data_IF_755289378244
#
_entry.id   IF_755289378244
#
_cell.length_a   1.000
_cell.length_b   1.000
_cell.length_c   1.000
_cell.angle_alpha   90.00
_cell.angle_beta   90.00
_cell.angle_gamma   90.00
#
_symmetry.space_group_name_H-M   'P 1'
#
loop_
_entity.id
_entity.type
_entity.pdbx_description
1 polymer ?
#
# COMPACT_ATOMS: atom_id res chain seq x y z
N UNK A 1 25.25 -15.34 77.80
CA UNK A 1 24.37 -14.49 76.61
C UNK A 1 24.43 -15.18 75.31
N UNK A 2 23.31 -16.09 75.03
CA UNK A 2 23.32 -17.15 73.84
C UNK A 2 22.65 -16.74 72.91
N UNK A 3 22.32 -16.90 71.46
CA UNK A 3 23.34 -17.19 70.45
C UNK A 3 22.80 -16.98 69.20
N UNK A 4 23.71 -16.99 68.03
CA UNK A 4 22.80 -17.18 66.92
C UNK A 4 22.62 -16.58 65.96
N UNK A 5 22.47 -16.44 64.80
CA UNK A 5 22.63 -17.65 63.50
C UNK A 5 22.32 -16.63 62.48
N UNK A 6 23.17 -17.43 60.92
CA UNK A 6 23.02 -17.34 59.23
C UNK A 6 21.61 -16.83 59.20
N UNK A 7 21.50 -15.63 58.07
CA UNK A 7 20.80 -16.34 57.12
C UNK A 7 21.14 -14.69 55.70
N UNK A 8 21.26 -15.27 54.90
CA UNK A 8 21.24 -14.49 53.43
C UNK A 8 19.77 -14.25 52.86
N UNK A 9 19.34 -13.39 52.15
CA UNK A 9 18.93 -14.07 51.16
C UNK A 9 19.16 -13.36 49.67
N UNK A 10 19.22 -14.12 48.43
CA UNK A 10 19.65 -13.56 47.40
C UNK A 10 18.30 -13.87 46.71
N UNK A 11 18.30 -12.23 46.12
CA UNK A 11 16.72 -11.40 45.59
C UNK A 11 16.90 -11.71 44.21
N UNK A 12 16.49 -12.67 43.43
CA UNK A 12 16.55 -12.85 42.24
C UNK A 12 15.58 -12.29 41.06
N UNK A 13 16.29 -11.14 40.41
CA UNK A 13 14.84 -10.38 39.99
C UNK A 13 14.86 -11.20 38.84
N UNK A 14 13.71 -11.70 38.64
CA UNK A 14 13.56 -12.19 37.32
C UNK A 14 12.44 -11.39 36.63
N UNK A 15 12.92 -10.26 35.98
CA UNK A 15 11.86 -9.75 35.13
C UNK A 15 11.47 -9.50 33.63
N UNK A 16 10.13 -10.26 33.46
CA UNK A 16 10.23 -10.44 32.29
C UNK A 16 10.18 -9.66 31.07
N UNK A 17 11.32 -9.47 30.27
CA UNK A 17 10.90 -8.37 28.86
C UNK A 17 9.77 -9.12 28.10
N UNK A 18 8.69 -8.22 28.58
CA UNK A 18 7.72 -7.94 27.74
C UNK A 18 8.53 -7.29 26.40
N UNK A 19 8.62 -7.76 25.34
CA UNK A 19 9.26 -7.42 24.27
C UNK A 19 7.92 -6.73 23.06
N UNK A 20 7.18 -5.85 23.83
CA UNK A 20 6.13 -4.92 22.78
C UNK A 20 6.65 -4.55 21.95
N UNK A 21 6.74 -5.13 20.42
CA UNK A 21 7.09 -4.71 19.42
C UNK A 21 5.81 -3.35 19.24
N UNK A 22 6.67 -2.22 19.02
CA UNK A 22 5.66 -1.36 18.74
C UNK A 22 5.88 -0.77 17.77
N UNK A 23 4.99 -1.39 16.96
CA UNK A 23 5.01 -0.76 14.62
C UNK A 23 4.61 0.53 15.01
N UNK A 24 5.77 1.10 14.56
CA UNK A 24 5.54 2.92 14.38
C UNK A 24 4.08 2.67 13.68
N UNK A 25 3.47 3.93 14.54
CA UNK A 25 2.10 4.35 13.57
C UNK A 25 2.89 5.19 12.53
N UNK A 26 1.69 4.79 11.10
CA UNK A 26 1.95 5.33 10.12
C UNK A 26 1.37 7.01 10.32
N UNK A 27 1.38 8.10 9.58
CA UNK A 27 0.93 9.19 10.08
C UNK A 27 -0.41 9.29 9.38
N UNK A 28 -0.67 8.15 8.45
CA UNK A 28 -2.25 8.00 8.38
C UNK A 28 -2.84 7.54 9.17
N UNK A 29 -2.70 6.90 10.19
CA UNK A 29 -3.30 5.82 11.02
C UNK A 29 -2.92 4.44 10.45
N UNK A 30 -4.08 3.52 11.47
CA UNK A 30 -4.31 2.17 11.19
C UNK A 30 -4.18 1.71 9.50
N UNK A 31 -3.72 1.23 9.44
CA UNK A 31 -4.16 0.27 7.56
C UNK A 31 -5.29 -0.09 8.00
N UNK A 32 -6.43 0.09 6.66
CA UNK A 32 -7.39 -0.80 6.90
C UNK A 32 -7.67 -1.92 5.76
N UNK A 33 -6.48 -1.97 4.36
CA UNK A 33 -6.51 -2.60 3.46
C UNK A 33 -5.00 -2.85 2.82
N UNK A 34 -5.08 -3.58 1.77
CA UNK A 34 -3.84 -3.43 1.28
C UNK A 34 -4.20 -3.96 -0.61
N UNK A 35 -3.58 -3.02 -1.54
CA UNK A 35 -3.18 -3.30 -2.52
C UNK A 35 -2.76 -3.76 -3.37
N UNK A 36 -2.74 -4.64 -4.15
CA UNK A 36 -1.27 -4.73 -5.59
C UNK A 36 -1.97 -4.15 -6.33
N UNK A 37 -0.73 -3.80 -7.36
CA UNK A 37 -1.74 -3.57 -8.54
C UNK A 37 0.07 -3.26 -9.80
N UNK A 38 -0.68 -3.59 -10.94
CA UNK A 38 0.24 -3.14 -12.25
C UNK A 38 -0.17 -2.20 -13.09
N UNK A 39 0.30 -1.37 -13.25
CA UNK A 39 -0.21 0.72 -14.43
C UNK A 39 0.88 0.19 -15.54
N UNK A 40 0.25 0.25 -16.53
CA UNK A 40 0.76 0.58 -17.66
C UNK A 40 0.36 2.26 -18.16
N UNK A 41 1.76 3.37 -18.72
CA UNK A 41 1.28 4.63 -18.95
C UNK A 41 2.03 4.97 -20.37
N UNK A 42 1.18 5.49 -20.93
CA UNK A 42 1.57 5.48 -22.20
C UNK A 42 1.61 7.37 -23.00
N UNK A 43 2.33 8.13 -22.86
CA UNK A 43 2.61 9.14 -23.07
C UNK A 43 2.87 10.00 -24.32
N UNK A 44 1.71 10.03 -24.82
CA UNK A 44 1.33 10.54 -26.39
C UNK A 44 0.29 11.83 -25.79
N UNK A 45 0.70 12.86 -26.41
CA UNK A 45 -0.68 14.13 -26.10
C UNK A 45 -1.47 14.10 -24.82
N UNK A 46 -0.80 14.15 -23.70
CA UNK A 46 -1.83 14.48 -22.55
C UNK A 46 -1.98 13.06 -21.57
N UNK A 47 -0.70 12.01 -21.86
CA UNK A 47 -0.61 10.69 -21.18
C UNK A 47 -1.98 9.71 -20.99
N UNK A 48 -2.20 8.58 -20.92
CA UNK A 48 -3.31 7.52 -20.59
C UNK A 48 -2.27 6.48 -19.66
N UNK A 49 -3.29 6.46 -18.53
CA UNK A 49 -2.53 5.14 -17.70
C UNK A 49 -3.56 4.72 -17.62
N UNK A 50 -3.12 3.02 -17.50
CA UNK A 50 -4.09 1.80 -17.25
C UNK A 50 -3.96 0.93 -16.49
N UNK A 51 -4.57 0.22 -15.91
CA UNK A 51 -4.20 -0.92 -14.72
C UNK A 51 -5.04 -2.03 -14.32
N UNK A 52 -4.90 -3.12 -13.55
CA UNK A 52 -5.33 -3.88 -12.79
C UNK A 52 -4.70 -4.03 -11.52
N UNK A 53 -5.45 -4.33 -10.39
CA UNK A 53 -5.29 -4.46 -8.98
C UNK A 53 -5.69 -5.51 -8.32
N UNK A 54 -5.88 -5.90 -7.36
CA UNK A 54 -6.54 -6.86 -6.33
C UNK A 54 -6.32 -6.11 -4.71
N UNK A 55 -7.60 -5.14 -4.59
CA UNK A 55 -7.58 -4.91 -2.92
C UNK A 55 -7.89 -6.24 -1.79
N UNK A 56 -7.51 -6.14 -1.04
CA UNK A 56 -7.59 -6.83 0.03
C UNK A 56 -8.17 -6.56 1.24
N UNK A 57 -9.09 -6.27 1.71
CA UNK A 57 -10.01 -6.02 2.52
C UNK A 57 -10.97 -6.89 3.40
N UNK A 58 -10.77 -7.02 4.81
CA UNK A 58 -11.15 -7.87 5.29
C UNK A 58 -10.26 -9.41 5.36
N UNK A 59 -11.55 -10.13 5.34
CA UNK A 59 -11.15 -11.90 4.64
C UNK A 59 -11.29 -12.00 3.20
N UNK A 60 -11.30 -10.99 2.51
CA UNK A 60 -11.35 -11.12 1.31
C UNK A 60 -10.78 -10.41 0.02
N UNK A 61 -10.62 -10.61 -0.92
CA UNK A 61 -9.52 -9.94 -2.03
C UNK A 61 -11.08 -9.66 -3.16
N UNK A 62 -10.87 -8.30 -3.86
CA UNK A 62 -11.30 -7.80 -4.68
C UNK A 62 -10.94 -7.39 -6.53
N UNK A 63 -11.06 -7.91 -7.31
CA UNK A 63 -10.41 -7.01 -8.34
C UNK A 63 -10.34 -5.83 -8.71
N UNK A 64 -9.61 -5.05 -9.04
CA UNK A 64 -9.71 -3.69 -8.83
C UNK A 64 -9.38 -3.35 -10.66
N UNK A 65 -9.96 -2.92 -11.24
CA UNK A 65 -9.12 -2.05 -12.36
C UNK A 65 -9.31 -0.49 -11.98
N UNK A 66 -8.20 0.03 -13.17
CA UNK A 66 -7.42 1.18 -12.40
C UNK A 66 -6.98 1.84 -13.60
N UNK A 67 -7.82 3.06 -14.32
CA UNK A 67 -7.74 3.89 -15.40
C UNK A 67 -7.20 5.34 -15.06
N UNK A 68 -6.72 6.23 -15.50
CA UNK A 68 -5.72 7.53 -15.49
C UNK A 68 -5.43 8.03 -16.23
N UNK A 69 -4.92 9.34 -16.18
CA UNK A 69 -4.33 10.21 -17.46
C UNK A 69 -3.83 11.23 -16.95
N UNK A 70 -2.86 12.51 -17.11
CA UNK A 70 -2.04 13.31 -17.00
C UNK A 70 -0.83 13.43 -17.21
N UNK A 71 -0.37 12.18 -17.41
CA UNK A 71 0.85 11.91 -17.62
C UNK A 71 1.70 12.67 -18.82
N UNK A 72 2.50 13.57 -18.20
CA UNK A 72 3.02 14.12 -19.40
C UNK A 72 4.70 13.67 -20.02
N UNK A 73 4.24 13.39 -21.09
CA UNK A 73 5.94 12.92 -21.86
C UNK A 73 5.40 12.37 -22.97
N UNK A 74 6.56 11.82 -23.18
CA UNK A 74 6.82 10.81 -24.50
C UNK A 74 7.56 9.42 -24.12
N UNK A 75 6.35 8.20 -24.60
CA UNK A 75 7.22 6.92 -24.14
C UNK A 75 5.96 6.03 -23.60
N UNK A 76 6.43 4.77 -23.14
CA UNK A 76 5.70 3.70 -22.54
C UNK A 76 6.71 3.45 -20.96
N UNK A 77 5.82 3.07 -20.06
CA UNK A 77 6.68 3.11 -19.26
C UNK A 77 5.52 1.54 -18.37
N UNK A 78 5.65 0.57 -17.32
CA UNK A 78 4.81 -0.42 -16.79
C UNK A 78 5.15 0.10 -15.20
N UNK A 79 4.47 0.56 -14.81
CA UNK A 79 5.09 0.15 -12.99
C UNK A 79 4.32 -0.76 -12.20
N UNK A 80 5.23 -1.14 -11.44
CA UNK A 80 4.54 -2.29 -10.77
C UNK A 80 4.62 -2.33 -8.96
N UNK A 81 3.41 -2.16 -8.29
CA UNK A 81 3.31 -1.49 -6.68
C UNK A 81 2.13 -2.05 -5.71
N UNK A 82 3.01 -1.83 -4.58
CA UNK A 82 1.73 -2.29 -3.24
C UNK A 82 1.15 -0.78 -2.87
N UNK A 83 0.28 -0.74 -2.15
CA UNK A 83 -0.57 0.32 -1.62
C UNK A 83 -1.04 -0.15 -0.45
N UNK A 84 -0.96 0.30 0.93
CA UNK A 84 -1.31 0.24 1.80
C UNK A 84 -2.53 1.17 1.76
N UNK A 85 -3.69 0.94 2.21
CA UNK A 85 -4.77 1.81 2.29
C UNK A 85 -5.57 1.99 3.83
N UNK A 86 -6.08 3.35 3.88
CA UNK A 86 -6.07 3.52 5.17
C UNK A 86 -7.25 4.16 4.99
N UNK A 87 -8.32 4.04 6.49
CA UNK A 87 -9.41 4.41 6.38
C UNK A 87 -10.73 4.39 5.25
N UNK A 88 -10.18 3.17 4.56
CA UNK A 88 -11.48 2.41 4.28
C UNK A 88 -12.48 1.74 4.97
N UNK A 89 -13.84 2.00 5.48
CA UNK A 89 -14.86 1.79 5.91
C UNK A 89 -15.68 0.80 5.40
N UNK A 90 -15.90 0.91 4.04
CA UNK A 90 -17.10 0.23 3.46
C UNK A 90 -16.17 -0.06 1.48
N UNK A 91 -16.25 -1.17 1.24
CA UNK A 91 -15.71 -1.56 0.00
C UNK A 91 -16.00 -0.60 -1.12
N UNK A 92 -17.04 -0.01 -1.10
CA UNK A 92 -17.47 1.03 -2.09
C UNK A 92 -16.84 2.43 -2.02
N UNK A 93 -16.39 2.62 -0.80
CA UNK A 93 -15.50 3.83 -0.63
C UNK A 93 -13.89 3.99 -1.51
N UNK A 94 -13.81 2.93 -1.59
CA UNK A 94 -12.57 2.49 -2.60
C UNK A 94 -12.19 3.35 -4.18
N UNK A 95 -14.02 3.03 -5.04
CA UNK A 95 -14.43 3.47 -6.10
C UNK A 95 -14.48 5.15 -6.14
N UNK A 96 -13.58 5.31 -7.01
CA UNK A 96 -12.97 7.19 -6.66
C UNK A 96 -12.10 7.55 -7.49
N UNK A 97 -12.26 8.53 -7.84
CA UNK A 97 -10.66 9.44 -8.62
C UNK A 97 -9.75 9.72 -7.57
N UNK A 98 -8.45 9.08 -7.57
CA UNK A 98 -7.52 9.74 -6.41
C UNK A 98 -6.74 10.75 -6.96
N UNK A 99 -6.24 11.30 -6.34
CA UNK A 99 -4.97 12.43 -6.46
C UNK A 99 -3.89 12.20 -6.11
N UNK A 100 -2.54 12.47 -6.31
CA UNK A 100 -1.32 12.61 -5.60
C UNK A 100 -1.27 13.45 -4.68
N UNK A 101 -1.54 13.44 -3.40
CA UNK A 101 -1.25 14.81 -2.18
C UNK A 101 0.25 14.78 -2.14
N UNK A 102 0.73 14.07 -1.56
CA UNK A 102 2.79 13.98 -1.88
C UNK A 102 2.98 13.12 -2.36
N UNK A 103 3.63 13.26 -3.29
CA UNK A 103 4.78 12.70 -3.75
C UNK A 103 6.18 12.97 -3.03
N UNK A 104 6.23 12.01 -2.32
CA UNK A 104 7.97 11.65 -1.33
C UNK A 104 8.67 11.54 -2.02
N UNK A 105 9.72 12.03 -1.85
CA UNK A 105 11.16 12.91 -2.02
C UNK A 105 12.12 11.32 -2.69
N UNK A 106 11.67 10.19 -2.19
CA UNK A 106 12.03 8.93 -2.39
C UNK A 106 11.72 8.09 -4.05
N UNK A 107 12.58 8.93 -5.25
CA UNK A 107 12.57 8.95 -6.36
C UNK A 107 14.04 8.59 -6.62
N UNK A 108 14.66 7.57 -6.11
CA UNK A 108 15.52 6.62 -6.71
C UNK A 108 15.51 5.58 -7.19
N UNK A 109 16.71 5.47 -8.25
CA UNK A 109 16.62 3.62 -9.02
C UNK A 109 15.49 3.31 -9.76
N UNK A 110 14.25 4.26 -9.82
CA UNK A 110 13.00 3.31 -10.65
C UNK A 110 12.07 3.08 -9.34
N UNK A 111 12.37 3.56 -8.03
CA UNK A 111 10.74 3.62 -7.39
C UNK A 111 10.60 4.66 -6.67
N UNK A 112 9.18 4.68 -6.90
CA UNK A 112 8.50 5.71 -6.05
C UNK A 112 7.35 5.45 -5.02
N UNK A 113 7.51 6.22 -4.04
CA UNK A 113 6.57 6.60 -3.56
C UNK A 113 5.44 7.86 -3.30
N UNK A 114 4.10 7.65 -3.40
CA UNK A 114 2.84 8.10 -3.32
C UNK A 114 2.15 7.82 -2.24
N UNK A 115 1.32 8.94 -1.86
CA UNK A 115 0.46 9.38 -0.72
C UNK A 115 -0.83 9.61 -2.35
N UNK A 116 -2.16 8.98 -2.31
CA UNK A 116 -3.29 8.92 -2.78
C UNK A 116 -4.25 9.46 -2.23
N UNK A 117 -5.15 10.48 -2.28
CA UNK A 117 -6.34 10.30 -1.38
C UNK A 117 -7.72 10.44 -2.64
N UNK A 118 -9.06 10.35 -2.44
CA UNK A 118 -9.88 10.65 -2.86
C UNK A 118 -11.38 11.10 -1.86
N UNK A 119 -12.45 11.50 -2.67
CA UNK A 119 -13.27 12.26 -1.94
C UNK A 119 -14.26 11.71 -1.05
N UNK A 120 -13.77 10.51 -0.85
CA UNK A 120 -14.39 9.21 0.01
C UNK A 120 -13.68 9.28 1.22
N UNK A 121 -12.23 9.83 1.33
CA UNK A 121 -11.56 10.08 2.41
C UNK A 121 -10.72 9.07 2.68
N UNK A 122 -10.56 8.58 1.71
CA UNK A 122 -9.55 6.55 1.28
C UNK A 122 -8.33 7.53 0.88
N UNK A 123 -7.32 7.13 2.06
CA UNK A 123 -5.63 7.45 1.64
C UNK A 123 -5.27 6.09 0.98
N UNK A 124 -4.29 5.88 -0.06
CA UNK A 124 -3.31 4.89 -0.26
C UNK A 124 -1.69 5.16 -0.47
N UNK A 125 -1.31 5.25 0.59
CA UNK A 125 0.14 4.79 0.34
C UNK A 125 0.76 3.50 -0.59
N UNK A 126 1.95 4.80 -1.56
CA UNK A 126 1.97 3.36 -2.97
C UNK A 126 2.84 3.25 -3.00
N UNK A 127 3.75 2.02 -2.87
CA UNK A 127 5.33 1.62 -2.65
C UNK A 127 5.48 1.22 -4.51
N UNK A 128 5.93 1.90 -5.55
CA UNK A 128 5.77 1.61 -6.72
C UNK A 128 7.49 1.43 -7.52
N UNK A 129 7.90 0.67 -8.46
CA UNK A 129 8.76 0.18 -9.17
C UNK A 129 8.40 0.28 -10.62
N UNK A 130 9.08 1.36 -11.34
CA UNK A 130 9.02 2.08 -13.09
C UNK A 130 9.78 1.02 -13.58
N UNK A 131 9.72 0.67 -14.61
CA UNK A 131 10.36 0.22 -15.88
C UNK A 131 9.67 0.74 -17.05
N UNK A 132 10.58 1.42 -18.12
CA UNK A 132 10.04 1.57 -19.20
C UNK A 132 11.23 2.94 -19.99
N UNK A 133 10.86 3.21 -20.45
CA UNK A 133 12.05 4.37 -21.52
C UNK A 133 11.28 5.92 -21.12
N UNK A 134 10.32 5.78 -20.04
CA UNK A 134 9.92 7.14 -19.60
C UNK A 134 9.61 6.94 -18.17
N UNK A 135 10.11 8.25 -17.26
CA UNK A 135 10.04 8.40 -15.82
C UNK A 135 7.93 8.67 -15.44
N UNK A 136 7.68 7.67 -15.25
CA UNK A 136 6.04 8.00 -14.90
C UNK A 136 5.79 9.79 -14.42
N UNK A 137 4.83 10.30 -14.73
CA UNK A 137 4.59 11.30 -14.02
C UNK A 137 4.57 11.48 -12.71
N UNK A 138 5.22 12.38 -11.15
CA UNK A 138 5.24 12.20 -10.48
C UNK A 138 3.67 12.60 -9.70
N UNK A 139 2.68 13.15 -10.56
CA UNK A 139 1.47 13.65 -10.38
C UNK A 139 0.64 12.82 -11.10
N UNK A 140 -0.66 12.20 -10.84
CA UNK A 140 -1.47 11.27 -11.41
C UNK A 140 -2.78 11.31 -10.97
N UNK A 141 -3.15 11.50 -11.84
CA UNK A 141 -5.05 11.19 -11.25
C UNK A 141 -5.35 9.69 -11.83
N UNK A 142 -5.81 8.88 -10.83
CA UNK A 142 -6.01 7.45 -11.00
C UNK A 142 -7.70 7.24 -10.45
N UNK A 143 -8.50 6.69 -11.51
CA UNK A 143 -9.92 6.15 -11.45
C UNK A 143 -9.78 4.87 -10.43
N UNK A 144 -9.80 4.71 -9.48
CA UNK A 144 -10.01 3.08 -9.41
C UNK A 144 -11.62 2.49 -8.98
N UNK A 145 -11.63 1.55 -9.96
CA UNK A 145 -12.82 0.87 -9.24
C UNK A 145 -13.25 -0.68 -9.24
N UNK A 146 -13.94 -1.30 -8.03
CA UNK A 146 -13.84 -3.14 -8.45
C UNK A 146 -15.07 -3.78 -9.21
N UNK A 147 -14.51 -4.28 -9.58
CA UNK A 147 -15.02 -4.79 -10.44
C UNK A 147 -15.83 -6.21 -9.82
N UNK A 148 -17.06 -6.60 -8.94
CA UNK A 148 -16.73 -7.40 -8.17
C UNK A 148 -17.62 -8.74 -8.97
N UNK A 149 -17.47 -8.51 -10.74
CA UNK A 149 -18.44 -9.44 -11.74
C UNK A 149 -17.82 -10.56 -12.67
N UNK A 150 -16.25 -10.55 -12.76
CA UNK A 150 -15.73 -11.05 -13.19
C UNK A 150 -14.28 -11.69 -13.15
N UNK A 151 -13.95 -11.82 -11.60
CA UNK A 151 -12.63 -13.14 -11.10
C UNK A 151 -13.65 -13.20 -9.86
N UNK A 152 -13.20 -15.17 -9.96
CA UNK A 152 -13.63 -15.88 -8.55
C UNK A 152 -12.99 -15.22 -7.42
N UNK A 153 -13.98 -14.91 -6.21
CA UNK A 153 -13.09 -15.15 -4.75
C UNK A 153 -12.31 -16.23 -4.36
N UNK A 154 -11.16 -15.91 -4.65
CA UNK A 154 -10.13 -16.72 -4.75
C UNK A 154 -9.85 -16.11 -3.21
N UNK A 155 -9.16 -17.67 -2.54
CA UNK A 155 -8.14 -17.33 -1.24
C UNK A 155 -6.99 -16.10 -1.23
N UNK A 156 -6.57 -15.72 -0.67
CA UNK A 156 -5.64 -14.18 -0.85
C UNK A 156 -4.53 -15.27 -0.64
N UNK A 157 -3.66 -14.94 -1.95
CA UNK A 157 -2.29 -15.39 -2.44
C UNK A 157 -1.69 -14.33 -0.94
N UNK A 158 -0.53 -15.34 -0.41
CA UNK A 158 0.51 -14.83 0.45
C UNK A 158 1.40 -13.90 0.13
N UNK A 159 1.52 -13.56 -0.97
CA UNK A 159 1.98 -12.40 -1.41
C UNK A 159 1.44 -11.47 -2.73
N UNK A 160 1.89 -9.98 -2.73
CA UNK A 160 1.87 -9.36 -4.02
C UNK A 160 2.26 -9.56 -5.13
N UNK A 161 1.99 -11.30 -5.42
CA UNK A 161 2.55 -11.81 -6.77
C UNK A 161 1.33 -12.34 -7.45
N UNK A 162 1.36 -11.74 -8.80
CA UNK A 162 0.40 -12.04 -9.66
C UNK A 162 0.82 -13.04 -10.79
N UNK A 163 -0.30 -13.91 -10.91
CA UNK A 163 -0.31 -14.78 -11.72
C UNK A 163 -0.77 -14.08 -13.25
N UNK A 164 0.39 -13.85 -13.86
CA UNK A 164 -0.04 -13.27 -15.46
C UNK A 164 -0.35 -14.37 -16.58
N UNK A 165 -1.43 -14.48 -16.94
CA UNK A 165 -1.31 -15.00 -18.24
C UNK A 165 -1.69 -14.46 -19.29
#
# INVERSE_FOLDING_TARGET
MRPAFLYAPVILAAGLLATHSARAADVLGQPTAKLCFTLHDAALAGGYSWGKGRLFFGSHSYPVKITGGGAVGIGYSKLKGEGTVYNLARLSDINGTYWSVRAEATMARGRNVAVLDNNHGVDIKTTMRTSGAHLAAAVMRLTLRVDPGRERVDTLPTTCSFPIH
#
